data_IF_229467803444
#
_entry.id   IF_229467803444
#
_cell.length_a   1.000
_cell.length_b   1.000
_cell.length_c   1.000
_cell.angle_alpha   90.00
_cell.angle_beta   90.00
_cell.angle_gamma   90.00
#
_symmetry.space_group_name_H-M   'P 1'
#
loop_
_entity.id
_entity.type
_entity.pdbx_description
1 polymer ?
#
# COMPACT_ATOMS: atom_id res chain seq x y z
N UNK A 1 -8.16 -7.84 -18.03
CA UNK A 1 -7.60 -6.67 -17.30
C UNK A 1 -6.91 -7.44 -16.81
N UNK A 2 -7.41 -8.39 -15.28
CA UNK A 2 -6.44 -9.29 -15.10
C UNK A 2 -5.22 -9.79 -16.19
N UNK A 3 -5.49 -10.19 -17.00
CA UNK A 3 -4.35 -10.39 -18.16
C UNK A 3 -3.28 -9.16 -18.36
N UNK A 4 -3.62 -8.24 -18.34
CA UNK A 4 -2.40 -6.42 -18.49
C UNK A 4 -2.02 -6.22 -17.08
N UNK A 5 -2.29 -6.53 -15.89
CA UNK A 5 -1.95 -6.92 -14.44
C UNK A 5 -0.88 -8.00 -14.67
N UNK A 6 -1.34 -9.28 -14.96
CA UNK A 6 -0.62 -10.58 -15.18
C UNK A 6 0.70 -10.11 -15.79
N UNK A 7 0.21 -9.49 -17.25
CA UNK A 7 1.42 -9.75 -17.91
C UNK A 7 2.61 -8.10 -17.36
N UNK A 8 2.31 -7.35 -17.01
CA UNK A 8 2.91 -6.37 -16.30
C UNK A 8 4.31 -6.92 -14.92
N UNK A 9 3.26 -7.78 -14.12
CA UNK A 9 4.09 -8.45 -13.17
C UNK A 9 5.03 -9.73 -13.97
N UNK A 10 4.56 -10.35 -14.75
CA UNK A 10 5.67 -11.58 -15.35
C UNK A 10 6.90 -10.43 -15.94
N UNK A 11 6.18 -9.86 -16.76
CA UNK A 11 7.80 -8.69 -16.85
C UNK A 11 8.42 -8.11 -16.33
N UNK A 12 7.98 -7.58 -14.29
CA UNK A 12 9.06 -7.49 -13.71
C UNK A 12 9.50 -8.59 -13.18
N UNK A 13 8.83 -9.85 -13.08
CA UNK A 13 9.62 -11.27 -12.60
C UNK A 13 10.31 -11.70 -13.55
N UNK A 14 10.26 -11.85 -14.97
CA UNK A 14 11.60 -11.94 -15.80
C UNK A 14 12.40 -11.37 -16.09
N UNK A 15 12.62 -9.85 -15.50
CA UNK A 15 13.94 -8.93 -15.04
C UNK A 15 14.42 -9.30 -14.09
N UNK A 16 14.28 -9.97 -13.11
CA UNK A 16 14.32 -10.02 -11.58
C UNK A 16 14.84 -11.84 -11.93
N UNK A 17 14.40 -12.63 -12.73
CA UNK A 17 13.89 -13.83 -12.74
C UNK A 17 14.64 -15.16 -13.79
N UNK A 18 15.76 -14.56 -14.52
CA UNK A 18 15.99 -15.35 -15.41
C UNK A 18 16.75 -16.97 -14.75
N UNK A 19 16.88 -16.69 -13.34
CA UNK A 19 16.80 -18.27 -12.72
C UNK A 19 15.86 -19.03 -11.35
N UNK A 20 15.28 -18.60 -11.22
CA UNK A 20 14.04 -18.79 -10.31
C UNK A 20 13.59 -19.99 -10.74
N UNK A 21 13.21 -20.69 -10.10
CA UNK A 21 12.11 -21.85 -10.33
C UNK A 21 10.39 -21.20 -10.60
N UNK A 22 10.04 -22.68 -11.17
CA UNK A 22 8.45 -22.19 -11.79
C UNK A 22 7.67 -22.32 -9.87
N UNK A 23 8.16 -23.38 -9.05
CA UNK A 23 7.03 -23.04 -7.90
C UNK A 23 7.55 -21.52 -7.05
N UNK A 24 8.90 -20.97 -7.03
CA UNK A 24 9.16 -20.01 -6.40
C UNK A 24 8.48 -18.88 -7.26
N UNK A 25 8.46 -18.72 -8.32
CA UNK A 25 7.49 -17.75 -9.11
C UNK A 25 5.88 -17.85 -8.92
N UNK A 26 5.06 -19.05 -8.74
CA UNK A 26 3.78 -19.37 -8.27
C UNK A 26 4.05 -18.61 -6.72
N UNK A 27 4.50 -18.94 -5.51
CA UNK A 27 4.72 -18.19 -4.28
C UNK A 27 4.74 -16.86 -4.19
N UNK A 28 5.29 -16.18 -5.21
CA UNK A 28 5.49 -15.00 -5.41
C UNK A 28 4.81 -14.10 -6.06
N UNK A 29 3.58 -15.02 -6.86
CA UNK A 29 2.53 -14.20 -7.89
C UNK A 29 1.35 -14.21 -6.60
N UNK A 30 1.20 -15.15 -5.74
CA UNK A 30 0.40 -15.55 -4.71
C UNK A 30 0.46 -14.28 -2.97
N UNK A 31 1.91 -14.16 -3.11
CA UNK A 31 2.19 -12.94 -1.80
C UNK A 31 1.95 -11.83 -2.69
N UNK A 32 2.43 -11.26 -3.88
CA UNK A 32 1.31 -9.91 -4.34
C UNK A 32 0.31 -10.25 -4.57
N UNK A 33 -0.45 -11.00 -4.97
CA UNK A 33 -2.00 -11.05 -5.04
C UNK A 33 -2.28 -10.55 -3.72
N UNK A 34 -2.01 -11.29 -2.61
CA UNK A 34 -2.40 -11.15 -1.48
C UNK A 34 -2.32 -9.76 -0.64
N UNK A 35 -1.01 -9.58 -1.22
CA UNK A 35 -0.58 -7.84 -0.49
C UNK A 35 -1.38 -7.07 -1.32
N UNK A 36 -1.73 -7.24 -2.44
CA UNK A 36 -2.26 -5.99 -3.33
C UNK A 36 -3.98 -6.36 -3.14
N UNK A 37 -4.42 -7.34 -2.62
CA UNK A 37 -5.78 -7.96 -3.10
C UNK A 37 -6.71 -6.83 -3.77
N UNK A 38 -6.49 -6.98 -5.23
CA UNK A 38 -6.91 -6.15 -6.61
C UNK A 38 -7.11 -4.50 -5.70
N UNK A 39 -6.74 -4.24 -4.73
CA UNK A 39 -6.58 -2.43 -4.68
C UNK A 39 -6.82 -1.82 -5.61
N UNK A 40 -7.39 -0.62 -5.93
CA UNK A 40 -7.49 0.39 -6.93
C UNK A 40 -7.09 1.27 -5.92
N UNK A 41 -5.36 1.36 -6.20
CA UNK A 41 -4.90 2.70 -5.86
C UNK A 41 -4.35 3.66 -6.76
N UNK A 42 -4.95 5.03 -6.16
CA UNK A 42 -4.90 6.28 -6.65
C UNK A 42 -3.48 7.18 -6.37
N UNK A 43 -2.87 7.60 -6.94
CA UNK A 43 -1.39 8.17 -6.64
C UNK A 43 -1.78 9.29 -7.49
N UNK A 44 -0.99 10.60 -6.28
CA UNK A 44 -0.67 12.19 -6.84
C UNK A 44 0.51 12.34 -6.48
N UNK A 45 1.66 12.53 -6.59
CA UNK A 45 3.09 13.34 -6.65
C UNK A 45 2.88 14.93 -6.40
N UNK A 46 2.60 15.46 -5.63
CA UNK A 46 3.04 16.29 -5.65
C UNK A 46 4.64 16.91 -5.94
N UNK A 47 5.09 17.55 -6.21
CA UNK A 47 6.40 18.18 -6.32
C UNK A 47 6.65 19.38 -6.14
N UNK A 48 7.68 20.28 -4.96
CA UNK A 48 8.02 21.80 -5.15
C UNK A 48 9.26 21.94 -5.01
N UNK A 49 9.73 22.90 -5.21
CA UNK A 49 11.42 22.79 -5.09
C UNK A 49 12.34 22.59 -4.13
N UNK A 50 11.44 21.78 -3.03
CA UNK A 50 12.39 21.12 -1.87
C UNK A 50 11.97 19.97 -1.56
N UNK A 51 10.58 19.80 -1.94
CA UNK A 51 10.36 18.67 -1.62
C UNK A 51 9.36 17.80 -2.38
N UNK A 52 9.15 16.22 -2.54
CA UNK A 52 8.50 15.71 -3.03
C UNK A 52 7.58 14.90 -2.35
N UNK A 53 5.87 15.15 -2.30
CA UNK A 53 4.79 14.47 -1.12
C UNK A 53 4.32 13.78 -2.40
N UNK A 54 4.18 12.33 -1.57
CA UNK A 54 3.02 11.03 -2.29
C UNK A 54 2.07 11.04 -1.21
N UNK A 55 0.47 11.17 -2.35
CA UNK A 55 -0.38 11.38 -2.07
C UNK A 55 -1.19 10.06 -2.22
N UNK A 56 -1.44 9.22 -1.44
CA UNK A 56 -1.94 7.77 -1.90
C UNK A 56 -3.27 7.70 -1.48
N UNK A 57 -4.70 6.67 -2.13
CA UNK A 57 -5.78 6.65 -1.65
C UNK A 57 -6.26 5.57 -2.31
N UNK A 58 -6.82 4.43 -1.79
CA UNK A 58 -6.98 3.08 -1.88
C UNK A 58 -8.65 3.47 -2.57
N UNK A 59 -9.42 2.94 -3.48
CA UNK A 59 -10.11 3.33 -4.29
C UNK A 59 -11.43 2.19 -4.49
N UNK A 60 -13.06 2.51 -3.46
CA UNK A 60 -13.59 1.14 -3.81
C UNK A 60 -14.04 0.87 -5.09
N UNK A 61 -13.60 -0.40 -5.97
CA UNK A 61 -14.46 -0.30 -7.00
C UNK A 61 -15.96 0.18 -7.63
N UNK A 62 -16.68 -0.63 -6.33
CA UNK A 62 -17.65 -0.34 -6.56
C UNK A 62 -18.90 0.88 -6.49
N UNK A 63 -18.16 1.41 -6.44
CA UNK A 63 -18.28 3.10 -6.22
C UNK A 63 -17.91 3.95 -7.05
N UNK A 64 -17.14 3.37 -7.87
CA UNK A 64 -16.32 4.36 -9.25
C UNK A 64 -18.10 4.98 -9.85
N UNK A 65 -17.58 6.46 -10.66
CA UNK A 65 -18.78 7.22 -11.61
C UNK A 65 -18.51 6.08 -12.61
N UNK A 66 -17.71 5.32 -12.99
CA UNK A 66 -17.91 4.59 -14.47
C UNK A 66 -17.11 3.37 -14.22
N UNK A 67 -16.54 2.21 -14.86
CA UNK A 67 -16.22 1.28 -14.92
C UNK A 67 -14.60 1.15 -14.85
N UNK A 68 -14.11 0.69 -14.20
CA UNK A 68 -12.05 0.51 -13.81
C UNK A 68 -11.91 0.68 -14.93
N UNK A 69 -11.64 -0.21 -16.18
CA UNK A 69 -11.19 -0.42 -17.63
C UNK A 69 -11.59 1.23 -18.04
N UNK A 70 -12.74 1.60 -18.43
CA UNK A 70 -13.34 2.96 -18.92
C UNK A 70 -12.48 4.13 -17.67
N UNK A 71 -12.29 4.50 -16.72
CA UNK A 71 -11.37 5.05 -16.10
C UNK A 71 -9.88 4.83 -16.57
N UNK A 72 -9.35 3.77 -16.29
CA UNK A 72 -8.20 3.45 -16.62
C UNK A 72 -7.61 4.41 -18.14
N UNK A 73 -8.39 3.66 -19.10
CA UNK A 73 -8.61 4.00 -20.48
C UNK A 73 -7.84 5.24 -20.34
N UNK A 74 -9.13 6.11 -19.78
CA UNK A 74 -9.29 7.72 -20.07
C UNK A 74 -7.64 8.55 -19.03
N UNK A 75 -7.66 7.93 -18.19
CA UNK A 75 -6.33 8.48 -17.07
C UNK A 75 -5.16 7.75 -17.04
N UNK A 76 -4.58 6.88 -18.00
CA UNK A 76 -3.34 6.26 -18.19
C UNK A 76 -2.77 7.09 -19.07
N UNK A 77 -3.30 7.99 -19.80
CA UNK A 77 -2.67 9.69 -20.16
C UNK A 77 -2.52 10.00 -19.75
N UNK A 78 -1.55 10.95 -19.63
CA UNK A 78 -1.17 12.15 -19.23
C UNK A 78 -2.71 13.25 -19.21
N UNK A 79 -3.28 13.12 -18.62
CA UNK A 79 -4.57 13.97 -18.54
C UNK A 79 -3.88 15.47 -18.63
N UNK A 80 -4.38 16.33 -19.49
CA UNK A 80 -4.02 17.70 -19.22
C UNK A 80 -5.21 18.81 -18.67
N UNK A 81 -5.90 17.69 -18.07
CA UNK A 81 -7.30 18.57 -16.61
C UNK A 81 -6.70 18.03 -15.37
N UNK A 82 -6.52 19.11 -13.97
CA UNK A 82 -5.68 19.16 -12.83
C UNK A 82 -6.61 17.97 -12.16
N UNK A 83 -6.66 16.63 -11.28
CA UNK A 83 -7.73 16.25 -10.73
C UNK A 83 -7.72 16.81 -9.53
N UNK A 84 -8.81 16.75 -8.72
CA UNK A 84 -9.13 17.22 -7.32
C UNK A 84 -9.58 16.11 -6.06
N UNK A 85 -8.55 15.54 -5.63
CA UNK A 85 -9.12 14.50 -4.68
C UNK A 85 -9.39 15.17 -3.45
N UNK A 86 -10.35 14.65 -3.13
CA UNK A 86 -10.95 15.63 -1.72
C UNK A 86 -11.56 14.03 -0.38
N UNK A 87 -10.73 14.30 0.52
CA UNK A 87 -10.73 13.34 1.62
C UNK A 87 -9.55 13.30 2.92
N UNK A 88 -9.86 12.51 4.13
CA UNK A 88 -9.68 12.66 5.15
C UNK A 88 -8.51 11.96 5.43
N UNK A 89 -6.82 13.02 5.30
CA UNK A 89 -5.37 12.03 5.58
C UNK A 89 -5.69 11.50 7.34
N UNK A 90 -5.55 10.09 6.81
CA UNK A 90 -5.73 8.80 8.21
C UNK A 90 -3.88 8.71 8.51
N UNK A 91 -3.37 9.10 7.54
CA UNK A 91 -1.87 8.64 7.76
C UNK A 91 -0.82 9.74 7.80
N UNK A 92 -0.18 10.27 8.12
CA UNK A 92 1.09 10.95 7.47
C UNK A 92 2.10 11.00 8.67
N UNK A 93 3.59 11.00 8.03
CA UNK A 93 5.11 11.04 8.72
C UNK A 93 5.52 9.52 9.34
N UNK A 94 6.45 9.70 9.74
CA UNK A 94 6.93 8.02 10.47
C UNK A 94 6.84 7.99 12.03
N UNK A 95 5.42 7.94 12.42
CA UNK A 95 5.19 7.78 13.86
C UNK A 95 5.03 6.14 14.07
N UNK A 96 5.40 5.40 13.25
CA UNK A 96 4.98 4.22 13.50
C UNK A 96 6.03 3.30 14.19
N UNK A 97 6.70 3.58 14.63
CA UNK A 97 7.89 3.52 15.69
C UNK A 97 7.12 3.57 16.88
N UNK A 98 6.82 4.12 17.17
CA UNK A 98 6.22 4.31 18.76
C UNK A 98 4.92 3.60 19.11
N UNK A 99 4.35 3.09 18.86
CA UNK A 99 3.47 1.75 18.99
C UNK A 99 3.92 0.25 19.00
N UNK A 100 5.09 0.24 18.28
CA UNK A 100 5.86 -1.11 18.14
C UNK A 100 7.10 -0.61 19.38
N UNK A 101 7.96 0.41 19.61
CA UNK A 101 8.62 0.81 21.13
C UNK A 101 7.47 0.63 22.05
N UNK A 102 6.12 0.94 22.38
CA UNK A 102 5.53 0.48 23.48
C UNK A 102 5.43 -0.93 23.65
N UNK A 103 5.20 -2.13 22.54
CA UNK A 103 4.89 -2.92 22.90
C UNK A 103 5.89 -4.12 23.12
N UNK A 104 6.90 -3.64 22.78
CA UNK A 104 8.34 -3.80 22.68
C UNK A 104 8.69 -4.04 24.62
N UNK A 105 8.98 -2.56 24.81
CA UNK A 105 9.15 -2.23 26.24
C UNK A 105 8.26 -2.60 27.49
N UNK A 106 6.78 -3.40 27.24
CA UNK A 106 5.67 -3.64 27.72
C UNK A 106 5.92 -5.72 27.88
N UNK A 107 6.64 -6.17 27.20
CA UNK A 107 6.59 -7.53 26.87
C UNK A 107 8.17 -8.01 27.17
N UNK A 108 9.23 -7.31 26.83
CA UNK A 108 10.40 -6.95 27.72
C UNK A 108 10.69 -7.02 28.98
N UNK A 109 9.73 -6.79 29.65
CA UNK A 109 9.35 -6.36 30.88
C UNK A 109 10.27 -7.55 32.27
N UNK A 110 11.57 -7.24 32.59
CA UNK A 110 11.68 -8.96 33.27
C UNK A 110 11.05 -9.18 34.40
N UNK A 111 9.74 -8.39 34.99
CA UNK A 111 9.02 -8.48 35.86
C UNK A 111 8.06 -9.20 35.32
N UNK A 112 7.33 -9.30 34.10
CA UNK A 112 6.35 -9.86 33.82
C UNK A 112 6.28 -10.93 33.59
N UNK A 113 5.31 -12.23 33.96
CA UNK A 113 5.50 -13.33 33.24
C UNK A 113 4.23 -13.46 32.06
N UNK A 114 5.17 -13.55 31.36
CA UNK A 114 4.36 -14.14 29.50
C UNK A 114 3.82 -15.12 29.81
N UNK A 115 2.41 -14.44 29.26
CA UNK A 115 0.98 -15.58 29.31
C UNK A 115 0.59 -15.81 27.44
N UNK A 116 0.30 -16.34 27.81
CA UNK A 116 -0.34 -16.87 26.20
C UNK A 116 -0.38 -15.04 25.15
N UNK A 117 -1.85 -14.65 25.63
CA UNK A 117 -2.08 -13.04 25.33
C UNK A 117 -0.99 -12.19 24.82
N UNK A 118 0.16 -12.47 25.72
CA UNK A 118 1.42 -11.59 25.49
C UNK A 118 2.19 -12.26 24.69
N UNK A 119 2.80 -13.79 24.50
CA UNK A 119 2.91 -14.13 23.62
C UNK A 119 2.53 -13.85 22.07
N UNK A 120 0.94 -14.03 21.71
CA UNK A 120 0.33 -13.69 20.94
C UNK A 120 0.40 -12.05 20.20
N UNK A 121 0.53 -11.34 21.63
CA UNK A 121 0.70 -9.62 21.03
C UNK A 121 1.92 -9.62 20.20
N UNK A 122 3.05 -10.55 21.05
CA UNK A 122 4.48 -10.39 20.19
C UNK A 122 4.41 -10.90 19.12
N UNK A 123 4.16 -12.23 18.66
CA UNK A 123 3.74 -12.13 17.74
C UNK A 123 3.09 -11.20 16.21
N UNK A 124 1.61 -10.73 16.89
CA UNK A 124 0.98 -9.71 15.93
C UNK A 124 2.23 -8.42 16.03
N UNK A 125 2.75 -8.26 16.69
CA UNK A 125 4.20 -6.82 16.57
C UNK A 125 4.85 -7.56 15.46
N UNK A 126 5.43 -8.78 15.58
CA UNK A 126 6.61 -8.93 14.33
C UNK A 126 6.03 -9.12 13.03
N UNK A 127 4.77 -9.68 13.16
CA UNK A 127 3.84 -10.13 11.80
C UNK A 127 3.30 -8.07 11.25
N UNK A 128 3.49 -7.51 12.41
CA UNK A 128 2.94 -6.04 11.38
C UNK A 128 4.27 -5.20 11.45
N UNK A 129 5.89 -5.48 11.59
CA UNK A 129 7.01 -5.78 11.28
C UNK A 129 7.18 -5.55 10.06
N UNK A 130 6.79 -7.25 9.37
CA UNK A 130 6.89 -7.57 8.19
C UNK A 130 5.75 -6.80 7.24
N UNK A 131 5.08 -6.64 7.52
CA UNK A 131 3.79 -5.93 6.93
C UNK A 131 4.36 -4.19 6.30
N UNK A 132 4.94 -3.58 7.28
CA UNK A 132 5.04 -2.68 7.26
C UNK A 132 6.65 -2.24 6.47
N UNK A 133 7.31 -3.36 6.21
CA UNK A 133 8.18 -3.73 5.06
C UNK A 133 7.83 -3.90 4.09
N UNK A 134 6.40 -4.60 3.96
CA UNK A 134 6.09 -5.29 2.65
C UNK A 134 4.99 -4.07 1.68
N UNK A 135 4.21 -3.58 2.88
CA UNK A 135 3.03 -2.88 2.32
C UNK A 135 3.07 -1.33 3.45
N UNK A 136 4.07 -1.45 4.07
CA UNK A 136 3.93 0.55 4.51
C UNK A 136 4.11 1.18 4.05
N UNK A 137 3.30 2.05 4.78
CA UNK A 137 3.69 3.59 3.87
C UNK A 137 5.07 4.53 3.56
N UNK A 138 5.44 5.36 2.61
CA UNK A 138 6.65 5.69 2.92
C UNK A 138 6.74 6.81 3.49
N UNK A 139 8.15 7.65 3.88
CA UNK A 139 7.85 8.64 4.93
C UNK A 139 7.46 9.95 4.79
N UNK A 140 7.67 9.81 3.44
CA UNK A 140 7.05 11.48 2.67
C UNK A 140 5.39 10.90 1.89
N UNK A 141 4.86 9.93 2.28
CA UNK A 141 3.72 9.18 1.93
C UNK A 141 2.58 9.72 2.96
N UNK A 142 1.34 10.37 2.34
CA UNK A 142 -0.13 10.69 2.84
C UNK A 142 -1.03 9.94 2.56
N UNK A 143 -1.26 8.90 3.62
CA UNK A 143 -2.81 8.44 3.31
C UNK A 143 -3.74 8.87 3.20
N UNK A 144 -4.89 8.94 2.44
CA UNK A 144 -6.15 9.55 2.40
C UNK A 144 -6.99 8.42 2.06
N UNK A 145 -8.38 8.73 3.00
CA UNK A 145 -9.32 8.15 2.97
C UNK A 145 -10.22 8.72 2.14
N UNK A 146 -10.70 8.51 0.69
CA UNK A 146 -11.31 9.38 -0.48
C UNK A 146 -12.09 9.56 -0.21
N UNK A 147 -12.80 10.57 -0.14
CA UNK A 147 -14.34 11.10 -0.33
C UNK A 147 -15.18 11.04 -1.56
N UNK A 148 -14.23 11.71 -2.65
CA UNK A 148 -14.69 12.00 -3.56
C UNK A 148 -13.14 12.40 -4.69
N UNK A 149 -13.35 12.16 -5.75
CA UNK A 149 -12.42 12.60 -7.00
C UNK A 149 -12.96 12.94 -7.73
N UNK A 150 -12.60 14.37 -8.81
CA UNK A 150 -13.55 15.33 -9.21
C UNK A 150 -12.64 16.21 -9.70
N UNK A 151 -12.80 16.52 -11.42
CA UNK A 151 -12.66 17.93 -11.99
C UNK A 151 -13.16 19.19 -10.95
N UNK A 152 -12.32 20.06 -10.58
CA UNK A 152 -12.80 21.76 -10.89
C UNK A 152 -12.96 22.06 -11.60
N UNK A 153 -14.36 22.62 -12.10
CA UNK A 153 -14.75 23.64 -13.22
C UNK A 153 -14.06 24.41 -13.24
#
# INVERSE_FOLDING_TARGET
>A
MQDIINKKATQLLEGLGSSLDDEYMHHLEFIIKEMYKDQLLFQIVLSDVYEQKLFSASLNRNYLKEDINTLIHKYSRETEKELTLFGIVTQSGNNDEKVLQFIDDKINDPNQKTGMREAMMNMISHMTGIDATLTGRLGYEFVIDPIAIYYQL
#
